data_IF_378686774654
#
_entry.id   IF_378686774654
#
_cell.length_a   1.000
_cell.length_b   1.000
_cell.length_c   1.000
_cell.angle_alpha   90.00
_cell.angle_beta   90.00
_cell.angle_gamma   90.00
#
_symmetry.space_group_name_H-M   'P 1'
#
loop_
_entity.id
_entity.type
_entity.pdbx_description
1 polymer ?
#
# COMPACT_ATOMS: atom_id res chain seq x y z
N UNK A 1 -20.74 -3.78 -4.64
CA UNK A 1 -21.25 -3.00 -3.36
C UNK A 1 -20.19 -3.13 -2.18
N UNK A 2 -19.18 -3.90 -2.30
CA UNK A 2 -17.73 -3.88 -1.33
C UNK A 2 -16.88 -3.01 -1.87
N UNK A 3 -16.63 -1.88 -2.30
CA UNK A 3 -16.09 -0.66 -2.80
C UNK A 3 -16.68 0.51 -1.88
N UNK A 4 -17.77 0.35 -1.58
CA UNK A 4 -18.61 1.40 -0.68
C UNK A 4 -17.68 1.41 0.50
N UNK A 5 -17.53 0.59 0.98
CA UNK A 5 -16.98 0.07 2.73
C UNK A 5 -15.85 0.67 2.89
N UNK A 6 -14.49 0.84 2.13
CA UNK A 6 -13.68 1.42 2.14
C UNK A 6 -13.37 2.91 2.30
N UNK A 7 -14.03 3.60 0.93
CA UNK A 7 -14.28 5.06 1.89
C UNK A 7 -14.94 5.45 2.83
N UNK A 8 -16.28 4.72 3.11
CA UNK A 8 -17.04 5.13 4.86
C UNK A 8 -15.92 4.58 6.00
N UNK A 9 -15.00 4.18 5.98
CA UNK A 9 -14.46 3.65 7.00
C UNK A 9 -13.05 5.11 7.09
N UNK A 10 -12.64 5.39 6.04
CA UNK A 10 -11.41 6.55 5.70
C UNK A 10 -12.34 8.04 6.58
N UNK A 11 -13.56 7.77 6.37
CA UNK A 11 -14.63 8.81 6.90
C UNK A 11 -14.97 9.13 7.95
N UNK A 12 -14.89 7.50 8.52
CA UNK A 12 -15.20 7.40 10.29
C UNK A 12 -14.22 7.46 10.92
N UNK A 13 -12.60 7.53 10.53
CA UNK A 13 -11.88 7.91 11.54
C UNK A 13 -11.97 9.10 11.10
N UNK A 14 -11.87 9.85 10.31
CA UNK A 14 -11.89 12.01 10.48
C UNK A 14 -12.92 11.95 11.39
N UNK A 15 -14.08 11.55 12.08
CA UNK A 15 -15.43 12.17 12.93
C UNK A 15 -15.19 11.58 14.32
N UNK A 16 -14.26 10.44 14.46
CA UNK A 16 -14.32 10.16 15.85
C UNK A 16 -13.02 11.22 17.09
N UNK A 17 -12.10 12.07 16.60
CA UNK A 17 -10.95 12.76 17.13
C UNK A 17 -11.31 14.04 18.21
N UNK A 18 -12.78 14.86 18.36
CA UNK A 18 -13.16 15.68 18.87
C UNK A 18 -13.77 15.60 20.26
N UNK A 19 -13.64 14.29 20.61
CA UNK A 19 -13.74 14.06 22.14
C UNK A 19 -13.27 13.05 22.71
N UNK A 20 -11.89 12.91 22.58
CA UNK A 20 -11.16 12.26 23.91
C UNK A 20 -9.87 12.96 23.85
N UNK A 21 -10.25 13.24 25.80
CA UNK A 21 -9.48 14.24 26.22
C UNK A 21 -7.96 13.52 26.24
N UNK A 22 -7.21 14.24 26.21
CA UNK A 22 -5.48 14.36 26.63
C UNK A 22 -4.79 13.36 25.58
N UNK A 23 -5.09 12.16 25.08
CA UNK A 23 -4.38 11.96 23.89
C UNK A 23 -4.71 12.23 22.33
N UNK A 24 -3.69 12.97 21.90
CA UNK A 24 -3.81 13.68 20.53
C UNK A 24 -3.82 12.75 19.69
N UNK A 25 -5.18 12.13 19.32
CA UNK A 25 -4.82 11.33 18.24
C UNK A 25 -4.76 11.83 17.34
N UNK A 26 -3.91 11.66 16.40
CA UNK A 26 -3.68 11.88 15.27
C UNK A 26 -4.21 11.24 13.52
N UNK A 27 -5.22 11.77 13.05
CA UNK A 27 -5.48 11.07 11.97
C UNK A 27 -4.60 11.67 10.91
N UNK A 28 -4.56 10.90 9.83
CA UNK A 28 -3.70 11.20 8.75
C UNK A 28 -4.47 10.51 7.35
N UNK A 29 -3.57 10.89 6.30
CA UNK A 29 -4.24 10.28 4.89
C UNK A 29 -3.00 10.73 4.17
N UNK A 30 -2.54 9.48 3.52
CA UNK A 30 -1.37 9.26 2.70
C UNK A 30 -1.85 9.07 0.99
N UNK A 31 -0.93 9.06 0.66
CA UNK A 31 -0.77 8.96 -0.95
C UNK A 31 0.59 8.32 -1.75
N UNK A 32 0.85 7.15 -2.51
CA UNK A 32 2.08 6.96 -2.59
C UNK A 32 2.26 6.13 -3.96
N UNK A 33 3.77 5.89 -4.14
CA UNK A 33 3.75 4.79 -5.15
C UNK A 33 4.83 4.06 -4.59
N UNK A 34 4.58 2.45 -4.91
CA UNK A 34 5.21 1.51 -4.61
C UNK A 34 5.89 0.86 -5.53
N UNK A 35 7.19 0.32 -5.70
CA UNK A 35 7.69 -0.08 -6.68
C UNK A 35 7.62 -1.76 -6.10
N UNK A 36 7.47 -3.03 -6.36
CA UNK A 36 7.63 -4.30 -5.63
C UNK A 36 8.40 -5.13 -7.00
N UNK A 37 9.27 -5.98 -6.64
CA UNK A 37 10.57 -6.22 -7.30
C UNK A 37 10.03 -8.24 -6.45
N UNK A 38 9.88 -9.02 -7.30
CA UNK A 38 10.40 -10.57 -7.23
C UNK A 38 11.26 -10.99 -8.19
N UNK A 39 11.78 -12.20 -8.20
CA UNK A 39 12.73 -12.47 -9.08
C UNK A 39 12.46 -12.67 -10.51
N UNK A 40 11.74 -12.70 -11.09
CA UNK A 40 10.59 -12.85 -11.66
C UNK A 40 9.68 -11.87 -12.52
N UNK A 41 9.22 -10.61 -11.40
CA UNK A 41 8.59 -9.47 -12.22
C UNK A 41 8.49 -8.48 -11.52
N UNK A 42 8.42 -7.53 -11.77
CA UNK A 42 8.24 -5.87 -11.62
C UNK A 42 6.99 -5.29 -11.61
N UNK A 43 6.13 -5.05 -10.33
CA UNK A 43 5.12 -4.21 -10.14
C UNK A 43 5.12 -3.21 -9.58
N UNK A 44 4.52 -2.10 -10.65
CA UNK A 44 4.20 -0.73 -9.79
C UNK A 44 3.37 -0.48 -9.64
N UNK A 45 2.86 0.14 -8.30
CA UNK A 45 1.58 0.74 -7.96
C UNK A 45 1.39 1.85 -7.22
N UNK A 46 -0.10 2.43 -7.89
CA UNK A 46 -0.32 3.76 -6.80
C UNK A 46 -1.33 3.05 -5.66
N UNK A 47 -0.80 3.80 -4.31
CA UNK A 47 -1.79 3.60 -3.04
C UNK A 47 -1.90 4.46 -2.68
N UNK A 48 -3.07 4.30 -2.11
CA UNK A 48 -3.62 5.24 -0.87
C UNK A 48 -3.88 4.31 0.69
N UNK A 49 -3.10 5.40 1.73
CA UNK A 49 -3.34 5.28 3.12
C UNK A 49 -3.73 6.17 4.27
N UNK A 50 -4.25 5.47 5.12
CA UNK A 50 -5.10 6.22 6.04
C UNK A 50 -4.80 5.84 7.69
N UNK A 51 -4.81 6.64 8.51
CA UNK A 51 -4.06 5.90 9.69
C UNK A 51 -4.69 6.81 10.74
N UNK A 52 -3.70 6.20 12.13
CA UNK A 52 -4.04 7.09 13.27
C UNK A 52 -2.60 7.01 14.07
N UNK A 53 -2.52 8.02 14.25
CA UNK A 53 -1.03 8.05 15.11
C UNK A 53 -1.55 8.60 16.83
N UNK A 54 -1.29 7.26 17.42
CA UNK A 54 -1.74 7.19 19.42
C UNK A 54 -1.06 8.35 19.68
N UNK A 55 0.31 7.97 19.66
CA UNK A 55 1.13 9.44 20.50
C UNK A 55 2.03 9.69 19.05
N UNK A 56 3.34 10.22 19.75
CA UNK A 56 4.51 10.70 18.55
C UNK A 56 5.50 9.14 18.19
N UNK A 57 5.06 8.10 18.73
CA UNK A 57 5.95 6.78 18.28
C UNK A 57 4.93 6.15 17.57
N UNK A 58 3.84 5.41 18.06
CA UNK A 58 3.40 4.78 17.53
C UNK A 58 1.76 4.94 17.05
N UNK A 59 1.36 4.78 15.87
CA UNK A 59 -0.20 4.13 15.31
C UNK A 59 -0.39 3.35 14.66
N UNK A 60 -1.01 3.32 13.79
CA UNK A 60 -1.99 2.32 12.86
C UNK A 60 -2.45 2.66 11.51
N UNK A 61 -2.15 2.29 10.52
CA UNK A 61 -2.31 2.68 9.52
C UNK A 61 -3.23 1.13 8.35
N UNK A 62 -4.25 1.91 7.83
CA UNK A 62 -4.73 0.37 6.49
C UNK A 62 -4.68 1.42 5.37
N UNK A 63 -3.83 0.11 4.83
CA UNK A 63 -3.64 0.53 2.72
C UNK A 63 -4.04 0.30 2.06
N UNK A 64 -4.29 0.64 0.81
CA UNK A 64 -4.86 0.05 -0.39
C UNK A 64 -4.01 0.51 -1.92
N UNK A 65 -3.45 -0.45 -2.67
CA UNK A 65 -2.37 -0.24 -3.47
C UNK A 65 -2.84 -0.77 -4.98
N UNK A 66 -3.08 -0.33 -5.90
CA UNK A 66 -3.69 -1.26 -7.27
C UNK A 66 -2.36 -0.63 -8.17
N UNK A 67 -2.12 -2.05 -9.16
CA UNK A 67 -0.97 -1.62 -9.96
C UNK A 67 -1.20 -0.90 -11.47
N UNK A 68 -0.09 -0.09 -11.79
CA UNK A 68 -0.43 0.43 -12.72
C UNK A 68 0.23 0.44 -13.75
N UNK A 69 1.12 -0.56 -14.33
CA UNK A 69 1.74 -0.96 -15.05
C UNK A 69 0.88 -2.48 -15.67
N UNK A 70 0.69 -2.62 -17.27
CA UNK A 70 0.41 -3.85 -17.49
C UNK A 70 1.98 -5.12 -17.27
N UNK A 71 1.52 -6.25 -16.38
CA UNK A 71 2.35 -7.10 -16.17
C UNK A 71 2.51 -7.69 -17.47
N UNK A 72 3.36 -7.56 -18.53
CA UNK A 72 3.89 -8.19 -19.54
C UNK A 72 4.65 -9.21 -18.91
N UNK A 73 4.13 -10.58 -19.17
CA UNK A 73 4.29 -11.75 -19.09
C UNK A 73 5.32 -12.34 -20.05
N UNK A 74 6.44 -12.00 -20.06
CA UNK A 74 8.07 -12.47 -20.83
C UNK A 74 7.92 -13.79 -21.77
N UNK A 75 6.73 -14.29 -22.40
CA UNK A 75 6.33 -15.40 -23.23
C UNK A 75 5.99 -14.85 -24.56
N UNK A 76 6.58 -16.29 -25.50
CA UNK A 76 6.54 -16.07 -26.80
C UNK A 76 4.61 -15.90 -27.31
N UNK A 77 3.74 -15.99 -26.58
CA UNK A 77 2.22 -15.83 -26.51
C UNK A 77 2.03 -14.75 -27.41
N UNK A 78 2.52 -13.34 -27.63
CA UNK A 78 2.14 -13.02 -28.68
C UNK A 78 2.40 -12.96 -29.82
N UNK A 79 3.49 -13.70 -30.18
CA UNK A 79 3.07 -14.54 -31.84
C UNK A 79 2.28 -15.34 -31.91
N UNK A 80 1.14 -15.96 -31.20
CA UNK A 80 -0.10 -16.88 -31.18
C UNK A 80 -1.20 -15.58 -31.55
N UNK A 81 -1.31 -14.17 -31.32
CA UNK A 81 -2.33 -13.59 -30.89
C UNK A 81 -3.19 -13.63 -29.52
N UNK A 82 -2.43 -14.06 -28.24
CA UNK A 82 -3.12 -14.23 -27.14
C UNK A 82 -2.72 -13.25 -25.99
N UNK A 83 -3.91 -11.82 -26.25
CA UNK A 83 -3.18 -10.76 -25.11
C UNK A 83 -3.95 -11.52 -23.70
N UNK A 84 -2.27 -10.90 -22.72
CA UNK A 84 -2.60 -11.71 -21.17
C UNK A 84 -2.71 -9.88 -20.18
N UNK A 85 -3.59 -9.95 -19.81
CA UNK A 85 -3.59 -8.19 -19.19
C UNK A 85 -4.12 -9.08 -17.77
N UNK A 86 -3.28 -8.74 -16.76
CA UNK A 86 -2.80 -8.61 -15.45
C UNK A 86 -3.04 -7.78 -14.42
N UNK A 87 -4.20 -7.14 -13.47
CA UNK A 87 -4.33 -6.55 -12.86
C UNK A 87 -3.81 -7.18 -11.32
N UNK A 88 -2.99 -6.64 -9.99
CA UNK A 88 -2.73 -6.43 -8.97
C UNK A 88 -2.91 -5.45 -8.25
N UNK A 89 -3.65 -6.03 -6.58
CA UNK A 89 -3.79 -5.22 -5.70
C UNK A 89 -3.37 -5.97 -4.58
N UNK A 90 -2.76 -5.26 -3.24
CA UNK A 90 -2.68 -5.56 -2.23
C UNK A 90 -3.00 -4.35 -1.48
N UNK A 91 -3.65 -5.07 0.12
CA UNK A 91 -4.13 -4.10 0.92
C UNK A 91 -4.19 -4.60 2.43
N UNK A 92 -4.44 -3.98 3.28
CA UNK A 92 -3.94 -4.48 4.75
C UNK A 92 -4.23 -3.45 5.85
N UNK A 93 -3.51 -3.48 7.04
CA UNK A 93 -3.85 -3.23 8.02
C UNK A 93 -2.02 -3.86 8.61
N UNK A 94 -1.50 -2.19 9.51
CA UNK A 94 -0.40 -2.56 10.08
C UNK A 94 -0.41 -1.34 11.43
N UNK A 95 0.58 -1.53 12.36
CA UNK A 95 1.39 -0.90 13.13
C UNK A 95 2.31 0.00 12.92
N UNK A 96 2.26 1.00 12.70
CA UNK A 96 3.27 1.96 12.48
C UNK A 96 4.27 2.45 13.81
N UNK A 97 5.33 2.35 13.64
CA UNK A 97 6.47 3.15 14.43
C UNK A 97 7.21 4.43 14.25
N UNK A 98 7.58 5.20 14.60
CA UNK A 98 8.41 6.46 14.12
C UNK A 98 9.07 6.84 15.53
N UNK A 99 10.31 7.20 14.78
CA UNK A 99 11.56 7.50 15.89
C UNK A 99 11.89 8.98 15.50
N UNK A 100 11.72 10.17 16.12
CA UNK A 100 12.35 11.28 15.75
C UNK A 100 13.93 11.46 16.22
N UNK A 101 14.04 11.88 14.92
CA UNK A 101 15.72 12.30 14.47
C UNK A 101 15.67 13.91 14.40
N UNK A 102 17.08 14.37 14.35
CA UNK A 102 16.69 15.45 13.63
C UNK A 102 16.90 16.31 12.51
N UNK A 103 16.19 17.49 12.64
CA UNK A 103 16.04 18.57 11.67
C UNK A 103 14.65 18.07 11.05
N UNK A 104 13.58 17.77 11.67
CA UNK A 104 11.68 17.44 10.94
C UNK A 104 12.28 15.88 10.24
N UNK A 105 13.39 14.86 10.41
CA UNK A 105 13.75 13.92 9.89
C UNK A 105 12.73 12.73 11.20
N UNK A 106 12.56 11.79 10.66
CA UNK A 106 12.22 10.73 11.59
C UNK A 106 12.58 9.21 10.69
N UNK A 107 13.02 7.98 11.63
CA UNK A 107 12.96 7.15 11.25
C UNK A 107 11.38 6.59 11.35
N UNK A 108 11.04 5.42 10.50
CA UNK A 108 9.63 4.78 10.46
C UNK A 108 10.09 3.61 10.27
N UNK A 109 9.02 2.49 11.25
CA UNK A 109 8.63 1.54 10.68
C UNK A 109 7.33 1.11 10.63
N UNK A 110 6.97 -0.28 9.71
CA UNK A 110 5.85 -0.90 9.87
C UNK A 110 5.78 -2.42 10.09
N UNK A 111 4.80 -2.91 10.72
CA UNK A 111 4.79 -4.50 10.76
C UNK A 111 3.35 -4.54 11.03
N UNK A 112 2.77 -5.75 9.22
CA UNK A 112 0.86 -5.85 9.49
C UNK A 112 0.78 -7.25 8.79
N UNK A 113 -0.15 -7.02 8.25
CA UNK A 113 -1.18 -8.04 7.75
C UNK A 113 -1.80 -7.55 6.03
N UNK A 114 -1.12 -8.34 5.02
CA UNK A 114 -1.56 -7.76 3.40
C UNK A 114 -2.06 -8.82 2.94
N UNK A 115 -3.53 -8.20 2.18
CA UNK A 115 -3.76 -9.13 1.17
C UNK A 115 -3.33 -8.91 -0.31
N UNK A 116 -3.22 -9.97 -0.93
CA UNK A 116 -2.95 -9.51 -2.52
C UNK A 116 -3.88 -10.32 -3.07
N UNK A 117 -4.56 -9.84 -4.63
CA UNK A 117 -5.05 -9.94 -5.26
C UNK A 117 -4.91 -9.79 -6.34
N UNK A 118 -4.49 -11.44 -7.18
CA UNK A 118 -4.23 -11.64 -8.84
C UNK A 118 -5.15 -11.73 -9.57
N UNK A 119 -5.60 -10.42 -10.62
CA UNK A 119 -6.78 -11.41 -11.59
C UNK A 119 -5.99 -11.18 -13.04
N UNK A 120 -6.12 -11.98 -13.61
CA UNK A 120 -5.24 -12.53 -15.02
C UNK A 120 -6.43 -12.73 -15.66
N UNK A 121 -6.50 -11.94 -17.30
CA UNK A 121 -7.33 -11.79 -17.89
C UNK A 121 -6.77 -12.57 -19.55
N UNK A 122 -6.76 -13.49 -19.93
CA UNK A 122 -6.15 -14.24 -21.26
C UNK A 122 -7.49 -14.05 -22.53
N UNK A 123 -7.10 -13.52 -23.48
CA UNK A 123 -7.72 -12.94 -24.80
C UNK A 123 -7.57 -13.64 -25.70
N UNK A 124 -7.82 -14.59 -26.44
CA UNK A 124 -7.73 -15.45 -27.95
C UNK A 124 -8.99 -15.75 -28.79
N UNK A 125 -9.03 -14.74 -29.55
CA UNK A 125 -9.99 -14.71 -31.08
C UNK A 125 -11.12 -14.38 -30.28
N UNK A 126 -11.04 -13.41 -29.33
CA UNK A 126 -12.41 -12.79 -28.76
C UNK A 126 -12.86 -13.94 -27.38
N UNK A 127 -12.18 -14.72 -27.18
CA UNK A 127 -12.79 -15.79 -26.13
C UNK A 127 -11.32 -15.29 -25.05
N UNK A 128 -12.34 -14.36 -23.99
CA UNK A 128 -11.80 -14.19 -22.26
C UNK A 128 -11.75 -15.35 -21.41
N UNK A 129 -10.84 -15.70 -21.30
CA UNK A 129 -10.61 -16.76 -19.62
C UNK A 129 -10.09 -15.96 -18.64
N UNK A 130 -11.23 -15.58 -18.10
CA UNK A 130 -10.37 -15.11 -16.69
C UNK A 130 -10.34 -15.87 -15.25
N UNK A 131 -8.70 -15.96 -14.88
CA UNK A 131 -8.71 -16.62 -13.67
C UNK A 131 -7.86 -15.38 -12.32
N UNK A 132 -8.12 -15.79 -10.90
CA UNK A 132 -8.62 -14.83 -9.90
C UNK A 132 -7.70 -15.66 -9.01
N UNK A 133 -6.32 -15.50 -8.27
CA UNK A 133 -5.79 -15.83 -7.29
C UNK A 133 -5.19 -15.07 -6.14
N UNK A 134 -5.54 -15.43 -4.75
CA UNK A 134 -5.33 -14.61 -3.82
C UNK A 134 -4.42 -15.14 -2.84
N UNK A 135 -3.28 -14.61 -2.24
CA UNK A 135 -2.74 -14.79 -1.18
C UNK A 135 -2.48 -13.94 -0.03
N UNK A 136 -2.11 -14.57 1.07
CA UNK A 136 -1.76 -13.15 2.35
C UNK A 136 -0.70 -13.23 3.32
N UNK A 137 -0.17 -12.54 3.33
CA UNK A 137 0.95 -12.50 4.11
C UNK A 137 1.43 -11.39 4.96
N UNK A 138 2.37 -11.54 5.71
CA UNK A 138 3.24 -10.12 6.65
C UNK A 138 3.72 -9.17 5.78
N UNK A 139 3.48 -8.00 5.86
CA UNK A 139 3.75 -7.02 5.16
C UNK A 139 4.76 -6.45 6.36
N UNK A 140 6.01 -5.73 6.47
CA UNK A 140 6.84 -4.99 7.23
C UNK A 140 7.62 -3.57 6.06
N UNK A 141 8.05 -2.89 7.26
CA UNK A 141 8.85 -2.02 5.84
C UNK A 141 9.36 -1.08 6.98
N UNK A 142 10.84 -0.49 6.59
CA UNK A 142 11.43 -0.03 7.78
C UNK A 142 12.26 1.52 6.21
N UNK A 143 12.05 2.55 6.42
CA UNK A 143 12.74 3.80 6.16
C UNK A 143 12.61 4.70 7.17
N UNK A 144 12.27 6.04 6.28
CA UNK A 144 12.50 7.66 7.01
C UNK A 144 11.73 8.57 6.14
N UNK A 145 10.84 9.46 7.04
CA UNK A 145 10.66 10.55 6.61
C UNK A 145 11.03 12.31 7.13
N UNK A 146 10.39 12.78 6.39
CA UNK A 146 10.45 13.82 6.62
C UNK A 146 9.47 15.10 6.49
N UNK A 147 9.41 15.97 7.87
CA UNK A 147 8.30 17.17 7.86
C UNK A 147 8.37 18.14 7.23
N UNK A 148 7.80 18.18 6.51
CA UNK A 148 7.85 19.55 5.37
C UNK A 148 7.34 21.14 6.12
N UNK A 149 6.14 20.20 6.97
CA UNK A 149 5.16 21.01 7.77
C UNK A 149 4.61 20.41 9.15
N UNK A 150 3.93 20.86 10.13
CA UNK A 150 3.23 20.25 11.32
C UNK A 150 2.23 19.47 10.52
N UNK A 151 1.93 19.34 8.96
CA UNK A 151 0.71 18.67 8.63
C UNK A 151 1.40 17.77 7.31
N UNK A 152 2.08 18.17 6.61
CA UNK A 152 2.62 17.42 5.39
C UNK A 152 4.31 17.02 5.62
N UNK A 153 4.14 15.81 5.36
CA UNK A 153 5.36 14.94 5.15
C UNK A 153 5.50 14.09 3.84
N UNK A 154 6.68 13.47 3.79
CA UNK A 154 7.21 12.90 3.06
C UNK A 154 7.46 11.53 3.50
N UNK A 155 7.75 10.22 2.95
CA UNK A 155 8.21 8.97 3.52
C UNK A 155 8.62 8.35 2.39
N UNK A 156 9.55 7.57 2.29
CA UNK A 156 10.29 6.45 2.30
C UNK A 156 11.02 5.37 2.49
N UNK A 157 10.24 4.00 2.42
CA UNK A 157 10.41 2.85 2.58
C UNK A 157 10.77 1.64 2.10
N UNK A 158 11.65 0.73 2.70
CA UNK A 158 11.43 -0.35 1.92
C UNK A 158 10.71 -1.27 2.66
N UNK A 159 10.07 -1.93 1.57
CA UNK A 159 8.91 -2.79 1.94
C UNK A 159 9.01 -4.24 1.62
N UNK A 160 8.76 -5.34 2.28
CA UNK A 160 8.48 -6.60 2.50
C UNK A 160 7.37 -7.31 2.21
N UNK A 161 6.80 -7.53 1.34
CA UNK A 161 5.55 -8.54 1.33
C UNK A 161 5.76 -9.51 1.42
N UNK A 162 5.36 -10.93 2.79
CA UNK A 162 5.67 -12.28 2.25
C UNK A 162 4.30 -12.97 1.39
N UNK A 163 3.62 -12.59 1.14
CA UNK A 163 2.60 -13.28 -0.09
C UNK A 163 3.24 -13.37 -1.40
N UNK A 164 2.91 -14.53 -2.07
CA UNK A 164 3.34 -15.02 -3.26
C UNK A 164 4.93 -15.22 -3.33
N UNK A 165 5.17 -16.26 -2.35
CA UNK A 165 6.81 -16.02 -2.09
C UNK A 165 7.92 -14.75 -1.91
N UNK A 166 7.19 -14.06 -1.75
CA UNK A 166 7.60 -12.51 -1.15
C UNK A 166 7.88 -11.61 -2.39
N UNK A 167 7.75 -10.23 -1.87
CA UNK A 167 8.07 -9.27 -2.86
C UNK A 167 8.50 -7.97 -2.21
N UNK A 168 9.87 -7.47 -2.37
CA UNK A 168 10.64 -6.43 -2.01
C UNK A 168 10.58 -5.54 -3.19
N UNK A 169 10.81 -4.26 -2.15
CA UNK A 169 10.89 -3.27 -3.04
C UNK A 169 10.93 -1.89 -1.96
N UNK A 170 10.65 -0.88 -2.95
CA UNK A 170 10.37 1.13 -2.37
C UNK A 170 9.20 1.14 -2.23
N UNK A 171 8.54 2.24 -1.06
CA UNK A 171 7.49 2.59 -1.50
C UNK A 171 7.92 4.49 -1.25
N UNK A 172 7.54 5.33 -1.83
CA UNK A 172 7.64 6.66 -1.33
C UNK A 172 6.12 6.95 -1.56
N UNK A 173 5.85 8.08 -0.34
CA UNK A 173 4.37 8.36 0.11
C UNK A 173 4.31 9.72 0.27
N UNK A 174 3.34 10.74 0.13
CA UNK A 174 3.15 12.05 0.52
C UNK A 174 2.16 11.69 1.87
N UNK A 175 2.42 12.37 2.96
CA UNK A 175 0.88 12.19 4.33
C UNK A 175 0.60 13.54 4.28
N UNK A 176 -0.38 13.76 4.62
CA UNK A 176 -1.48 15.01 5.03
C UNK A 176 -1.68 14.84 6.57
N UNK A 177 -1.53 14.87 7.93
CA UNK A 177 -1.67 14.86 9.01
C UNK A 177 -2.78 15.77 9.41
N UNK A 178 -3.82 15.41 10.15
CA UNK A 178 -5.04 16.74 10.77
C UNK A 178 -4.85 17.11 12.30
#
# INVERSE_FOLDING_TARGET
>A
MKKLLLVSLLGAIAATTANAGSTTIQPYVGAGYTFLNNDDVDVHFLGLNGGLQFNEYVGAEVFWNKSVNDIEFDGDLDEFGVRTDADVQYYGIGLTAKYPLANNFYAKGMAGYARVDLDVDATFQGYTVSTSEDDSGLIVQAGAGYNFTPNLAAEVAYTHVSAFDGFNGINAQLKYNF
#
